data_IF_570092347474
#
_entry.id   IF_570092347474
#
_cell.length_a   1.000
_cell.length_b   1.000
_cell.length_c   1.000
_cell.angle_alpha   90.00
_cell.angle_beta   90.00
_cell.angle_gamma   90.00
#
_symmetry.space_group_name_H-M   'P 1'
#
loop_
_entity.id
_entity.type
_entity.pdbx_description
1 polymer ?
#
# COMPACT_ATOMS: atom_id res chain seq x y z
N UNK A 1 -7.13 26.07 25.43
CA UNK A 1 -5.83 26.41 25.42
C UNK A 1 -5.23 26.47 24.18
N UNK A 2 -5.23 27.71 23.50
CA UNK A 2 -4.57 27.82 22.25
C UNK A 2 -3.43 27.47 21.62
N UNK A 3 -3.10 26.43 21.10
CA UNK A 3 -1.57 25.98 21.03
C UNK A 3 -1.20 27.22 20.53
N UNK A 4 0.20 27.72 20.80
CA UNK A 4 1.14 28.76 20.24
C UNK A 4 1.48 28.06 18.53
N UNK A 5 1.39 28.94 17.84
CA UNK A 5 1.51 28.65 16.15
C UNK A 5 2.69 28.39 15.91
N UNK A 6 3.71 27.90 16.82
CA UNK A 6 5.49 28.54 16.83
C UNK A 6 6.02 26.85 17.14
N UNK A 7 4.70 25.92 17.73
CA UNK A 7 5.56 24.99 17.62
C UNK A 7 4.91 23.79 16.83
N UNK A 8 6.11 22.98 16.48
CA UNK A 8 6.16 22.03 15.08
C UNK A 8 5.18 21.30 15.49
N UNK A 9 4.15 20.93 14.66
CA UNK A 9 3.24 19.26 14.99
C UNK A 9 3.81 18.36 14.78
N UNK A 10 3.48 17.46 16.12
CA UNK A 10 4.55 16.06 15.57
C UNK A 10 3.42 15.06 15.05
N UNK A 11 4.08 13.98 14.44
CA UNK A 11 3.85 12.82 14.46
C UNK A 11 4.47 11.78 15.49
N UNK A 12 4.18 10.92 16.11
CA UNK A 12 4.49 9.81 16.99
C UNK A 12 4.41 8.56 16.53
N UNK A 13 5.41 7.98 16.41
CA UNK A 13 4.83 6.37 16.62
C UNK A 13 5.48 5.62 17.82
N UNK A 14 4.33 4.85 18.48
CA UNK A 14 4.07 4.72 20.06
C UNK A 14 4.20 3.57 20.40
N UNK A 15 4.17 2.76 18.89
CA UNK A 15 4.20 1.22 19.10
C UNK A 15 4.67 0.36 17.67
N UNK A 16 5.31 -0.93 17.33
CA UNK A 16 5.10 -1.21 16.42
C UNK A 16 5.41 -2.49 16.34
N UNK A 17 4.47 -3.56 15.96
CA UNK A 17 3.92 -4.98 16.28
C UNK A 17 3.83 -5.54 14.91
N UNK A 18 3.86 -7.03 15.14
CA UNK A 18 3.71 -7.86 13.66
C UNK A 18 2.34 -8.69 13.98
N UNK A 19 1.59 -8.53 13.24
CA UNK A 19 0.57 -9.56 13.16
C UNK A 19 0.64 -10.87 12.25
N UNK A 20 1.12 -11.97 12.20
CA UNK A 20 1.54 -13.02 11.87
C UNK A 20 0.51 -14.13 11.69
N UNK A 21 0.47 -14.63 10.43
CA UNK A 21 -1.11 -15.78 10.02
C UNK A 21 -1.29 -16.64 11.07
N UNK A 22 -2.29 -16.83 11.28
CA UNK A 22 -3.36 -17.31 12.40
C UNK A 22 -3.07 -18.84 12.39
N UNK A 23 -3.27 -19.27 11.30
CA UNK A 23 -2.32 -20.82 10.68
C UNK A 23 -1.21 -20.53 9.93
N UNK A 24 -0.14 -21.39 9.80
CA UNK A 24 1.28 -22.00 9.76
C UNK A 24 0.51 -22.34 8.23
N UNK A 25 1.58 -21.51 6.71
CA UNK A 25 1.96 -22.15 6.00
C UNK A 25 2.45 -22.93 5.37
N UNK A 26 1.63 -23.86 4.90
CA UNK A 26 2.42 -25.08 4.30
C UNK A 26 4.20 -24.84 4.25
N UNK A 27 5.05 -25.82 4.63
CA UNK A 27 6.47 -25.64 4.14
C UNK A 27 6.60 -25.60 2.59
N UNK A 28 8.08 -24.13 2.25
CA UNK A 28 8.72 -24.63 1.02
C UNK A 28 7.67 -23.68 -0.05
N UNK A 29 6.41 -23.23 0.07
CA UNK A 29 5.82 -21.94 -0.31
C UNK A 29 6.74 -20.90 -0.61
N UNK A 30 6.61 -20.25 -1.71
CA UNK A 30 7.34 -18.95 -2.09
C UNK A 30 6.52 -18.75 -3.85
N UNK A 31 6.72 -17.36 -4.22
CA UNK A 31 6.54 -16.91 -5.32
C UNK A 31 7.56 -16.36 -5.80
N UNK A 32 8.00 -16.99 -6.91
CA UNK A 32 9.38 -16.53 -7.82
C UNK A 32 8.86 -15.04 -8.13
N UNK A 33 9.75 -14.08 -8.55
CA UNK A 33 9.97 -12.98 -8.99
C UNK A 33 10.51 -12.84 -10.33
N UNK A 34 10.61 -13.06 -12.00
CA UNK A 34 11.02 -13.53 -13.25
C UNK A 34 11.76 -12.04 -13.63
N UNK A 35 12.56 -11.67 -13.80
CA UNK A 35 13.58 -10.39 -13.82
C UNK A 35 14.44 -10.97 -14.83
N UNK A 36 14.39 -9.59 -16.17
CA UNK A 36 15.05 -9.77 -17.23
C UNK A 36 16.64 -8.99 -17.07
N UNK A 37 16.38 -8.24 -15.96
CA UNK A 37 17.62 -7.38 -15.37
C UNK A 37 17.70 -7.59 -13.48
N UNK A 38 18.57 -7.26 -13.34
CA UNK A 38 19.22 -7.08 -12.13
C UNK A 38 17.87 -5.67 -11.31
N UNK A 39 17.32 -6.58 -10.39
CA UNK A 39 15.98 -5.79 -9.82
C UNK A 39 17.25 -4.29 -8.74
N UNK A 40 16.88 -3.32 -9.28
CA UNK A 40 17.50 -2.15 -8.72
C UNK A 40 16.45 -1.14 -7.64
N UNK A 41 16.86 -0.64 -6.85
CA UNK A 41 15.89 0.11 -5.41
C UNK A 41 14.36 0.51 -5.66
N UNK A 42 14.96 1.32 -7.47
CA UNK A 42 13.32 1.98 -7.86
C UNK A 42 11.99 0.68 -7.67
N UNK A 43 12.28 -0.42 -8.14
CA UNK A 43 11.38 -2.14 -8.09
C UNK A 43 11.75 -2.21 -6.67
N UNK A 44 12.53 -2.33 -6.27
CA UNK A 44 12.81 -3.22 -4.51
C UNK A 44 11.76 -2.11 -3.88
N UNK A 45 11.62 -1.04 -3.73
CA UNK A 45 11.23 0.39 -2.86
C UNK A 45 9.83 0.48 -3.42
N UNK A 46 9.33 0.05 -4.43
CA UNK A 46 7.83 0.10 -5.10
C UNK A 46 6.55 -0.32 -4.56
N UNK A 47 5.83 0.84 -3.96
CA UNK A 47 4.39 -0.04 -3.21
C UNK A 47 3.45 0.60 -3.89
N UNK A 48 2.26 0.17 -3.28
CA UNK A 48 1.00 1.12 -3.31
C UNK A 48 1.34 1.18 -1.94
N UNK A 49 0.82 2.82 -1.61
CA UNK A 49 -0.05 3.62 -0.70
C UNK A 49 -1.57 3.76 -0.58
N UNK A 50 -2.02 3.52 0.34
CA UNK A 50 -3.58 4.29 0.81
C UNK A 50 -3.65 4.46 1.89
N UNK A 51 -4.41 5.91 2.37
CA UNK A 51 -5.17 6.35 3.47
C UNK A 51 -6.38 6.60 3.75
N UNK A 52 -7.08 5.69 4.54
CA UNK A 52 -8.38 5.85 4.89
C UNK A 52 -8.87 7.05 6.39
N UNK A 53 -9.58 7.78 6.37
CA UNK A 53 -9.47 9.00 7.31
C UNK A 53 -11.25 8.47 7.97
N UNK A 54 -11.10 8.38 9.31
CA UNK A 54 -12.51 8.10 9.73
C UNK A 54 -12.99 8.94 10.87
N UNK A 55 -14.00 9.48 10.81
CA UNK A 55 -14.14 10.36 12.08
C UNK A 55 -14.33 9.08 13.30
N UNK A 56 -14.29 9.88 14.81
CA UNK A 56 -14.38 9.23 15.79
C UNK A 56 -15.78 8.44 15.67
N UNK A 57 -15.79 7.85 15.55
CA UNK A 57 -17.15 7.04 15.98
C UNK A 57 -16.81 6.61 18.03
N UNK A 58 -18.30 6.67 18.86
CA UNK A 58 -17.84 6.33 19.98
C UNK A 58 -17.03 6.61 20.56
N UNK A 59 -16.73 5.72 21.75
CA UNK A 59 -15.72 5.95 22.71
C UNK A 59 -14.55 4.90 22.41
N UNK A 60 -14.39 4.13 21.67
CA UNK A 60 -13.10 3.12 21.00
C UNK A 60 -11.95 3.90 20.97
N UNK A 61 -11.22 3.29 21.96
CA UNK A 61 -9.80 3.20 21.80
C UNK A 61 -8.87 3.12 20.91
N UNK A 62 -7.82 3.76 20.48
CA UNK A 62 -7.43 3.06 19.34
C UNK A 62 -6.45 1.59 19.84
N UNK A 63 -5.90 1.41 20.97
CA UNK A 63 -5.63 0.45 21.21
C UNK A 63 -6.82 -0.36 21.05
N UNK A 64 -7.63 -0.49 21.40
CA UNK A 64 -8.76 -1.01 20.98
C UNK A 64 -9.32 -1.75 19.43
N UNK A 65 -9.20 -0.29 18.74
CA UNK A 65 -8.95 -0.74 17.01
C UNK A 65 -7.45 -1.49 16.74
N UNK A 66 -6.43 -0.73 16.85
CA UNK A 66 -5.19 -1.63 16.52
C UNK A 66 -5.15 -2.72 16.88
N UNK A 67 -6.21 -3.50 18.38
CA UNK A 67 -5.60 -4.87 18.40
C UNK A 67 -7.07 -5.83 18.04
N UNK A 68 -7.75 -5.19 17.64
CA UNK A 68 -8.69 -5.80 16.20
C UNK A 68 -8.40 -6.04 15.38
N UNK A 69 -7.30 -4.94 14.81
CA UNK A 69 -6.92 -4.62 13.42
C UNK A 69 -5.64 -6.18 13.59
N UNK A 70 -5.10 -6.42 14.74
CA UNK A 70 -4.05 -7.40 14.62
C UNK A 70 -4.89 -8.50 14.73
N UNK A 71 -5.61 -8.95 15.41
CA UNK A 71 -6.35 -10.36 15.66
C UNK A 71 -7.79 -10.92 14.75
N UNK A 72 -8.09 -9.56 13.47
CA UNK A 72 -8.45 -10.05 12.49
C UNK A 72 -7.61 -10.24 11.46
N UNK A 73 -6.79 -9.42 10.89
CA UNK A 73 -5.76 -9.58 10.40
C UNK A 73 -4.96 -11.05 10.22
N UNK A 74 -4.84 -10.97 11.13
CA UNK A 74 -4.09 -12.81 11.70
C UNK A 74 -5.14 -13.97 10.93
N UNK A 75 -6.25 -13.79 10.96
CA UNK A 75 -7.53 -14.57 10.91
C UNK A 75 -7.33 -14.73 9.50
N UNK A 76 -7.43 -13.34 8.84
CA UNK A 76 -7.34 -13.42 7.48
C UNK A 76 -6.08 -14.06 6.24
N UNK A 77 -4.70 -13.67 7.02
CA UNK A 77 -3.86 -13.84 6.18
C UNK A 77 -3.80 -15.51 5.78
N UNK A 78 -4.00 -15.94 6.74
CA UNK A 78 -3.98 -17.73 6.01
C UNK A 78 -4.40 -17.89 4.65
N UNK A 79 -5.63 -16.90 3.96
CA UNK A 79 -5.73 -17.31 2.54
C UNK A 79 -4.95 -16.81 1.63
N UNK A 80 -3.79 -15.66 2.08
CA UNK A 80 -3.46 -15.23 0.91
C UNK A 80 -1.76 -15.17 1.84
N UNK A 81 -1.00 -16.21 2.17
CA UNK A 81 0.15 -16.43 2.30
C UNK A 81 1.01 -15.59 2.58
N UNK A 82 1.00 -14.40 1.34
CA UNK A 82 2.36 -13.75 0.21
C UNK A 82 2.27 -13.24 0.88
N UNK A 83 1.21 -12.59 1.81
CA UNK A 83 0.85 -11.08 2.33
C UNK A 83 2.12 -10.89 3.34
N UNK A 84 2.47 -12.25 3.73
CA UNK A 84 3.26 -12.23 5.19
C UNK A 84 4.59 -12.54 4.71
N UNK A 85 4.94 -12.93 3.66
CA UNK A 85 6.04 -13.34 3.17
C UNK A 85 7.24 -12.13 3.32
N UNK A 86 8.54 -12.45 2.71
CA UNK A 86 9.71 -11.47 2.83
C UNK A 86 10.26 -11.98 1.60
N UNK A 87 10.86 -11.10 1.02
CA UNK A 87 11.62 -11.03 -0.03
C UNK A 87 13.47 -11.78 0.03
N UNK A 88 13.78 -12.64 -0.53
CA UNK A 88 14.51 -13.42 -0.53
C UNK A 88 15.61 -13.25 -1.67
N UNK A 89 16.96 -13.43 -1.77
CA UNK A 89 18.00 -13.27 -2.74
C UNK A 89 18.68 -14.76 -2.71
N UNK A 90 18.23 -15.81 -3.42
CA UNK A 90 19.28 -16.71 -3.88
C UNK A 90 19.56 -16.91 -5.24
N UNK A 91 19.59 -18.03 -5.51
CA UNK A 91 19.47 -17.99 -7.22
C UNK A 91 18.72 -17.49 -8.16
N UNK A 92 17.94 -16.62 -7.32
CA UNK A 92 17.00 -15.99 -7.63
C UNK A 92 16.42 -15.03 -7.16
N UNK A 93 15.28 -13.81 -7.81
CA UNK A 93 14.34 -13.13 -6.49
C UNK A 93 13.00 -13.91 -6.24
N UNK A 94 12.76 -14.44 -5.29
CA UNK A 94 11.43 -14.71 -4.79
C UNK A 94 10.58 -14.23 -3.76
N UNK A 95 9.65 -14.33 -3.37
CA UNK A 95 8.73 -13.85 -1.52
C UNK A 95 8.71 -15.19 -1.11
N UNK A 96 9.73 -15.29 0.11
CA UNK A 96 8.98 -17.07 0.61
C UNK A 96 8.15 -16.51 1.79
N UNK A 97 7.17 -17.51 1.39
CA UNK A 97 5.53 -17.61 2.65
C UNK A 97 6.72 -17.71 3.56
N UNK A 98 6.97 -17.32 4.94
CA UNK A 98 7.74 -17.50 6.00
C UNK A 98 6.69 -17.19 7.08
N UNK A 99 6.05 -16.72 6.86
CA UNK A 99 5.23 -16.21 8.66
C UNK A 99 5.56 -15.22 9.19
N UNK A 100 6.41 -14.17 8.39
CA UNK A 100 7.12 -13.32 8.68
C UNK A 100 5.93 -12.23 9.43
N UNK A 101 4.56 -12.27 9.01
CA UNK A 101 3.59 -11.21 9.30
C UNK A 101 3.49 -9.97 8.84
N UNK A 102 2.68 -9.35 8.80
CA UNK A 102 2.38 -7.76 8.22
C UNK A 102 2.96 -6.52 9.96
N UNK A 103 3.63 -5.73 9.55
CA UNK A 103 3.98 -4.94 10.45
C UNK A 103 2.72 -4.28 10.86
N UNK A 104 2.61 -3.88 11.96
CA UNK A 104 1.44 -2.97 12.69
C UNK A 104 2.31 -1.75 13.24
N UNK A 105 1.82 -0.83 13.18
CA UNK A 105 2.03 0.55 13.52
C UNK A 105 1.29 1.33 14.02
N UNK A 106 1.33 1.91 15.50
CA UNK A 106 0.47 2.84 16.10
C UNK A 106 1.05 4.27 16.45
N UNK A 107 0.22 5.07 15.97
CA UNK A 107 0.61 6.73 15.94
C UNK A 107 -0.04 7.54 16.57
N UNK A 108 0.46 8.46 16.65
CA UNK A 108 -0.35 9.59 17.39
C UNK A 108 -0.40 11.25 16.45
N UNK A 109 -1.13 11.48 16.63
CA UNK A 109 -0.67 12.70 15.35
C UNK A 109 -1.05 14.16 16.05
N UNK A 110 -0.04 15.40 16.72
CA UNK A 110 -0.52 16.24 17.29
C UNK A 110 -1.06 17.30 16.23
N UNK A 111 -2.61 17.05 15.72
CA UNK A 111 -3.04 17.84 15.28
C UNK A 111 -4.72 17.35 15.07
N UNK A 112 -5.89 17.79 14.54
CA UNK A 112 -6.99 17.49 14.84
C UNK A 112 -6.97 16.91 13.06
N UNK A 113 -7.75 15.85 13.25
CA UNK A 113 -7.99 15.47 11.41
C UNK A 113 -8.75 16.46 10.31
N UNK A 114 -9.53 17.36 11.10
CA UNK A 114 -9.86 18.56 10.25
C UNK A 114 -9.04 19.46 10.11
N UNK A 115 -8.05 19.61 10.45
CA UNK A 115 -7.26 20.54 9.89
C UNK A 115 -5.88 20.16 9.33
N UNK A 116 -5.81 18.79 9.98
CA UNK A 116 -4.98 17.84 8.88
C UNK A 116 -5.59 17.78 7.08
N UNK A 117 -7.00 17.73 7.11
CA UNK A 117 -7.50 17.48 5.64
C UNK A 117 -7.45 18.98 4.89
N UNK A 118 -7.67 19.67 5.91
CA UNK A 118 -7.96 21.35 5.63
C UNK A 118 -6.25 21.74 5.12
N UNK A 119 -5.12 21.20 5.31
CA UNK A 119 -3.79 21.78 5.23
C UNK A 119 -3.69 21.66 3.31
N UNK A 120 -2.63 22.91 3.11
CA UNK A 120 -2.22 22.57 1.80
C UNK A 120 -0.96 21.94 1.42
N UNK A 121 -0.53 21.55 1.95
CA UNK A 121 0.92 20.35 2.30
C UNK A 121 0.19 19.40 2.82
N UNK A 122 -0.80 18.67 3.10
CA UNK A 122 -1.61 17.30 3.18
C UNK A 122 -0.70 16.76 2.17
N UNK A 123 -0.24 16.65 0.74
CA UNK A 123 0.10 15.76 0.12
C UNK A 123 1.61 14.76 0.88
N UNK A 124 2.22 16.16 1.45
CA UNK A 124 3.90 16.14 1.88
C UNK A 124 3.50 15.35 3.10
N UNK A 125 2.45 15.91 4.05
CA UNK A 125 2.62 15.69 5.48
C UNK A 125 1.79 13.83 5.27
N UNK A 126 0.84 13.53 4.26
CA UNK A 126 0.31 12.09 4.61
C UNK A 126 1.17 10.99 4.29
N UNK A 127 2.77 11.34 3.51
CA UNK A 127 3.53 10.01 3.57
C UNK A 127 4.00 9.56 5.16
N UNK A 128 3.52 10.45 5.91
CA UNK A 128 3.88 10.17 7.43
C UNK A 128 2.99 9.45 7.66
N UNK A 129 1.69 9.24 7.02
CA UNK A 129 0.20 8.23 7.80
C UNK A 129 0.29 6.93 7.13
N UNK A 130 1.47 6.41 6.37
CA UNK A 130 1.46 5.13 5.51
C UNK A 130 2.56 4.71 6.44
N UNK A 131 3.33 4.78 7.35
CA UNK A 131 4.66 3.96 7.45
C UNK A 131 5.13 3.18 6.34
N UNK A 132 6.34 3.54 5.63
CA UNK A 132 7.28 2.50 5.20
C UNK A 132 9.04 2.68 6.07
N UNK A 133 9.19 1.45 5.85
CA UNK A 133 11.07 1.34 6.11
C UNK A 133 11.26 0.28 4.39
N UNK A 134 12.93 0.71 4.22
CA UNK A 134 13.17 0.58 2.66
C UNK A 134 13.63 -0.22 2.49
N UNK A 135 13.29 -1.70 1.84
CA UNK A 135 14.00 -3.24 1.57
C UNK A 135 15.79 -2.62 1.62
N UNK A 136 15.98 -3.46 2.70
CA UNK A 136 17.70 -3.75 2.53
C UNK A 136 18.14 -4.75 1.16
N UNK A 137 18.58 -4.44 0.27
CA UNK A 137 19.02 -5.02 -0.97
C UNK A 137 20.34 -5.73 -0.09
N UNK A 138 21.00 -5.94 0.50
CA UNK A 138 21.95 -7.04 1.13
C UNK A 138 21.08 -7.60 2.03
N UNK A 139 19.87 -7.66 2.43
CA UNK A 139 19.24 -8.33 3.59
C UNK A 139 18.07 -8.44 3.50
N UNK A 140 17.29 -8.40 2.50
CA UNK A 140 16.04 -8.33 2.19
C UNK A 140 15.15 -9.61 2.99
N UNK A 141 15.29 -10.29 3.43
CA UNK A 141 14.89 -11.58 4.23
C UNK A 141 14.42 -10.82 5.41
N UNK A 142 14.96 -9.46 6.21
CA UNK A 142 14.31 -8.48 7.05
C UNK A 142 13.52 -7.62 7.15
N UNK A 143 13.31 -7.18 6.04
CA UNK A 143 12.75 -5.93 5.35
C UNK A 143 11.55 -6.79 5.59
N UNK A 144 10.17 -5.93 6.12
CA UNK A 144 9.09 -5.73 5.95
C UNK A 144 8.59 -5.40 4.82
N UNK A 145 7.38 -6.18 4.14
CA UNK A 145 6.96 -5.39 2.84
C UNK A 145 5.46 -5.60 2.65
N UNK A 146 4.84 -5.07 4.17
CA UNK A 146 3.39 -5.17 4.41
C UNK A 146 3.02 -4.14 5.58
N UNK A 147 2.92 -2.93 5.69
CA UNK A 147 2.55 -1.92 6.64
C UNK A 147 1.18 -2.15 7.07
N UNK A 148 0.94 -2.11 7.99
CA UNK A 148 -0.77 -1.16 8.09
C UNK A 148 -0.34 0.27 9.71
N UNK A 149 -0.47 0.98 9.06
CA UNK A 149 -0.50 1.77 10.34
C UNK A 149 -1.85 3.00 10.99
N UNK A 150 -1.98 2.47 12.09
CA UNK A 150 -3.26 3.52 12.87
C UNK A 150 -2.70 4.57 13.64
N UNK A 151 -3.00 6.13 12.57
CA UNK A 151 -3.09 7.19 13.56
C UNK A 151 -3.95 7.60 14.24
N UNK A 152 -3.92 8.30 15.47
CA UNK A 152 -5.28 8.72 16.15
C UNK A 152 -4.51 10.62 15.79
N UNK A 153 -5.98 11.42 15.52
CA UNK A 153 -5.65 12.86 15.41
C UNK A 153 -6.02 13.55 16.70
N UNK A 154 -5.86 14.35 17.21
CA UNK A 154 -6.36 14.99 18.46
C UNK A 154 -8.25 15.47 18.25
N UNK A 155 -8.42 14.79 19.41
CA UNK A 155 -9.98 14.82 18.74
C UNK A 155 -10.89 14.74 18.57
N UNK A 156 -10.48 14.19 17.38
CA UNK A 156 -12.11 14.55 16.17
C UNK A 156 -11.61 13.53 15.22
N UNK A 157 -11.01 12.68 15.01
CA UNK A 157 -10.40 11.27 14.44
C UNK A 157 -9.51 10.38 14.13
N UNK A 158 -9.56 9.83 13.49
CA UNK A 158 -8.04 8.17 12.50
C UNK A 158 -7.80 8.39 11.41
N UNK A 159 -6.45 7.59 10.99
CA UNK A 159 -6.57 7.41 9.94
C UNK A 159 -5.78 5.69 9.92
N UNK A 160 -6.40 5.30 8.61
CA UNK A 160 -5.46 4.05 8.70
C UNK A 160 -4.63 4.00 7.03
N UNK A 161 -2.98 4.03 7.32
CA UNK A 161 -2.78 4.01 6.25
C UNK A 161 -1.55 2.60 6.13
N UNK A 162 -1.87 2.29 5.10
CA UNK A 162 -1.45 0.96 4.18
C UNK A 162 0.02 1.56 3.43
N UNK A 163 1.16 0.35 3.47
CA UNK A 163 2.18 1.06 2.85
C UNK A 163 2.45 -0.69 2.54
N UNK A 164 2.47 -1.39 0.80
CA UNK A 164 2.07 -2.36 0.22
C UNK A 164 3.24 -2.60 -0.81
N UNK A 165 4.46 -3.07 -0.95
CA UNK A 165 5.33 -3.44 -2.06
C UNK A 165 4.18 -4.15 -3.08
N UNK A 166 4.84 -3.85 -4.20
CA UNK A 166 4.32 -4.19 -5.59
C UNK A 166 4.89 -5.41 -6.01
N UNK A 167 5.67 -5.70 -5.03
CA UNK A 167 6.49 -7.08 -5.31
C UNK A 167 5.75 -8.11 -4.27
N UNK A 168 4.73 -7.95 -3.21
CA UNK A 168 4.07 -8.32 -2.91
C UNK A 168 2.61 -8.62 -3.37
N UNK A 169 1.88 -7.50 -3.61
CA UNK A 169 0.40 -7.95 -4.18
C UNK A 169 0.23 -6.16 -4.95
N UNK A 170 -0.20 -5.99 -6.37
CA UNK A 170 -0.78 -4.96 -6.85
C UNK A 170 -1.79 -4.73 -6.55
N UNK A 171 -2.17 -3.22 -6.83
CA UNK A 171 -3.56 -2.49 -5.90
C UNK A 171 -4.59 -3.18 -6.03
N UNK A 172 -5.06 -4.33 -7.37
CA UNK A 172 -6.03 -4.62 -7.83
C UNK A 172 -6.24 -5.99 -6.25
N UNK A 173 -5.11 -6.80 -6.61
CA UNK A 173 -5.29 -7.82 -5.37
C UNK A 173 -5.74 -7.08 -4.16
N UNK A 174 -4.93 -6.09 -3.33
CA UNK A 174 -4.42 -5.81 -2.19
C UNK A 174 -6.44 -5.30 -1.81
N UNK A 175 -6.93 -4.39 -2.93
CA UNK A 175 -8.46 -3.77 -2.62
C UNK A 175 -8.80 -5.28 -2.25
N UNK A 176 -8.61 -6.32 -2.86
CA UNK A 176 -9.88 -7.64 -2.52
C UNK A 176 -9.29 -8.12 -1.39
N UNK A 177 -8.27 -8.36 -1.33
CA UNK A 177 -7.60 -8.60 -0.12
C UNK A 177 -8.01 -7.87 0.64
N UNK A 178 -8.58 -6.32 1.01
CA UNK A 178 -8.76 -5.27 2.22
C UNK A 178 -10.38 -5.79 2.19
N UNK A 179 -10.98 -6.00 1.34
CA UNK A 179 -12.67 -6.53 0.68
C UNK A 179 -12.63 -7.48 1.89
N UNK A 180 -12.17 -8.73 1.37
CA UNK A 180 -12.11 -9.83 2.30
C UNK A 180 -11.80 -9.79 3.80
N UNK A 181 -10.99 -9.06 4.11
CA UNK A 181 -10.82 -8.72 5.57
C UNK A 181 -11.53 -7.78 6.26
N UNK A 182 -12.27 -7.13 5.45
CA UNK A 182 -12.88 -5.94 6.29
C UNK A 182 -14.21 -6.99 7.06
N UNK A 183 -15.14 -8.67 5.81
CA UNK A 183 -16.12 -9.28 6.21
C UNK A 183 -15.49 -10.56 7.51
N UNK A 184 -14.64 -10.51 7.02
CA UNK A 184 -13.78 -11.37 8.30
C UNK A 184 -13.57 -10.66 9.47
N UNK A 185 -13.38 -9.72 9.56
CA UNK A 185 -12.87 -8.50 10.86
C UNK A 185 -15.10 -8.18 11.46
N UNK A 186 -15.93 -7.93 10.28
CA UNK A 186 -16.69 -7.99 10.93
C UNK A 186 -17.40 -9.33 11.67
N UNK A 187 -17.23 -10.39 10.96
CA UNK A 187 -17.90 -11.94 11.52
C UNK A 187 -17.36 -11.88 13.03
N UNK A 188 -15.71 -11.54 13.24
CA UNK A 188 -15.21 -11.60 14.47
C UNK A 188 -15.67 -10.63 15.14
N UNK A 189 -15.74 -9.38 15.22
CA UNK A 189 -16.96 -8.49 15.94
C UNK A 189 -18.18 -9.27 16.94
N UNK A 190 -18.68 -9.71 15.94
CA UNK A 190 -19.72 -10.88 16.22
C UNK A 190 -19.63 -11.75 17.12
N UNK A 191 -18.84 -12.60 17.08
CA UNK A 191 -18.50 -13.48 17.56
C UNK A 191 -17.33 -13.81 18.55
N UNK A 192 -16.63 -12.83 19.15
CA UNK A 192 -15.50 -12.98 20.22
C UNK A 192 -15.32 -11.32 21.07
N UNK A 193 -14.86 -12.07 21.94
CA UNK A 193 -14.24 -10.78 22.96
C UNK A 193 -12.64 -10.81 22.53
N UNK A 194 -12.35 -9.72 22.29
CA UNK A 194 -10.71 -9.45 21.91
C UNK A 194 -10.15 -9.59 23.47
N UNK A 195 -8.87 -10.51 23.27
CA UNK A 195 -7.79 -10.64 24.71
C UNK A 195 -6.97 -9.51 24.13
N UNK A 196 -7.04 -8.46 25.41
CA UNK A 196 -6.18 -7.24 24.65
C UNK A 196 -5.18 -7.56 26.33
N UNK A 197 -3.67 -7.79 25.76
CA UNK A 197 -2.50 -7.79 26.84
C UNK A 197 -1.93 -6.38 27.29
N UNK A 198 -1.99 -5.51 25.67
CA UNK A 198 -1.22 -4.48 25.24
C UNK A 198 -0.98 -3.41 26.02
N UNK A 199 -1.77 -3.07 27.26
CA UNK A 199 -2.07 -2.12 27.75
C UNK A 199 -1.16 -1.94 28.94
N UNK A 200 -1.29 -3.32 29.60
CA UNK A 200 -0.61 -3.92 30.68
C UNK A 200 0.76 -3.72 30.74
N UNK A 201 1.23 -3.61 29.20
CA UNK A 201 3.22 -3.22 29.40
C UNK A 201 3.37 -1.87 29.35
N UNK A 202 2.88 -0.96 29.69
CA UNK A 202 2.80 0.19 29.66
C UNK A 202 3.42 0.90 30.86
N UNK A 203 4.86 1.36 30.93
CA UNK A 203 5.33 1.75 31.95
C UNK A 203 5.39 3.22 32.02
N UNK A 204 4.57 4.21 33.33
CA UNK A 204 4.20 5.59 33.34
C UNK A 204 5.32 5.88 33.25
N UNK A 205 6.99 5.30 33.59
CA UNK A 205 7.99 6.77 33.72
C UNK A 205 8.43 6.60 32.51
N UNK A 206 8.05 5.76 31.32
CA UNK A 206 9.18 6.39 30.09
C UNK A 206 8.35 6.75 28.72
N UNK A 207 9.28 7.22 28.20
CA UNK A 207 8.62 7.91 26.53
C UNK A 207 7.70 6.81 26.21
N UNK A 208 6.26 7.71 25.81
CA UNK A 208 5.21 6.52 25.05
C UNK A 208 6.04 6.21 23.44
N UNK A 209 7.13 7.25 22.84
CA UNK A 209 7.09 7.11 21.55
C UNK A 209 8.06 6.56 21.75
N UNK A 210 8.39 5.69 20.86
CA UNK A 210 9.52 5.17 19.76
C UNK A 210 10.34 6.25 19.07
N UNK A 211 9.38 6.69 18.34
CA UNK A 211 9.98 7.71 17.53
C UNK A 211 9.21 8.79 17.00
N UNK A 212 9.49 10.22 16.69
CA UNK A 212 8.87 11.30 16.62
C UNK A 212 9.45 12.10 14.94
N UNK A 213 8.35 12.79 14.71
CA UNK A 213 8.34 13.11 13.22
C UNK A 213 8.20 14.36 13.06
N UNK A 214 8.31 15.24 12.94
CA UNK A 214 7.67 16.89 12.87
C UNK A 214 7.17 16.54 11.22
N UNK A 215 5.12 17.01 11.40
CA UNK A 215 4.60 16.45 10.33
C UNK A 215 4.80 17.27 8.86
N UNK A 216 5.45 18.53 9.48
CA UNK A 216 5.47 19.74 8.08
C UNK A 216 6.80 19.72 7.25
N UNK A 217 7.69 19.02 7.91
CA UNK A 217 9.08 18.59 7.68
C UNK A 217 9.09 18.00 5.98
N UNK A 218 10.54 18.27 5.65
CA UNK A 218 10.53 17.61 3.97
C UNK A 218 9.94 16.09 4.91
N UNK A 219 9.08 15.58 3.13
CA UNK A 219 8.86 14.16 3.72
C UNK A 219 9.86 12.75 4.15
N UNK A 220 9.46 11.61 4.69
CA UNK A 220 10.10 11.08 5.29
C UNK A 220 11.28 10.66 4.48
N UNK A 221 12.60 10.46 4.89
CA UNK A 221 14.01 10.49 4.19
C UNK A 221 13.96 9.02 3.24
N UNK A 222 13.09 8.38 3.16
CA UNK A 222 12.26 7.37 2.35
C UNK A 222 10.77 7.37 1.52
N UNK A 223 10.50 8.60 1.71
CA UNK A 223 9.77 9.23 0.42
C UNK A 223 10.45 9.55 -0.56
N UNK A 224 10.34 9.11 -1.95
CA UNK A 224 10.20 9.12 -2.97
C UNK A 224 10.30 10.64 -3.48
N UNK A 225 10.92 11.49 -4.77
CA UNK A 225 9.82 12.60 -5.15
C UNK A 225 8.42 12.10 -5.33
N UNK A 226 7.85 13.11 -5.16
CA UNK A 226 6.37 12.88 -5.89
C UNK A 226 6.03 12.41 -7.44
N UNK A 227 5.08 11.67 -6.77
CA UNK A 227 4.96 10.84 -8.45
C UNK A 227 3.20 10.55 -8.89
N UNK A 228 2.65 11.10 -9.97
CA UNK A 228 1.44 11.05 -10.60
C UNK A 228 1.52 9.85 -11.18
N UNK A 229 0.28 8.88 -10.47
CA UNK A 229 -0.33 7.95 -10.93
C UNK A 229 -1.91 8.23 -11.78
N UNK A 230 -1.62 7.22 -13.13
CA UNK A 230 -3.00 7.14 -13.90
C UNK A 230 -3.32 6.07 -14.24
N UNK A 231 -4.51 5.52 -13.88
CA UNK A 231 -5.48 4.52 -14.53
C UNK A 231 -5.81 4.36 -15.77
N UNK A 232 -5.41 3.36 -16.41
CA UNK A 232 -6.29 2.89 -17.75
C UNK A 232 -6.76 1.68 -17.36
N UNK A 233 -8.16 1.73 -18.04
CA UNK A 233 -8.95 0.36 -18.51
C UNK A 233 -8.78 0.14 -19.67
N UNK A 234 -8.58 -1.26 -19.78
CA UNK A 234 -8.74 -1.80 -21.45
C UNK A 234 -9.13 -3.16 -21.21
N UNK A 235 -10.00 -3.70 -23.06
CA UNK A 235 -10.39 -5.22 -22.88
C UNK A 235 -9.58 -5.98 -22.86
N UNK A 236 -9.61 -7.06 -22.18
CA UNK A 236 -7.95 -8.44 -22.70
C UNK A 236 -8.75 -8.76 -23.61
N UNK A 237 -9.71 -8.56 -24.78
CA UNK A 237 -9.63 -9.49 -25.62
C UNK A 237 -8.80 -8.41 -26.85
N UNK A 238 -9.15 -7.03 -26.81
CA UNK A 238 -7.88 -6.31 -27.72
C UNK A 238 -6.64 -6.35 -27.00
N UNK A 239 -6.36 -7.09 -26.65
CA UNK A 239 -4.50 -7.77 -25.96
C UNK A 239 -4.22 -9.08 -26.78
N UNK A 240 -4.37 -8.78 -28.05
CA UNK A 240 -3.96 -9.21 -29.13
C UNK A 240 -2.55 -9.43 -29.29
N UNK A 241 -1.07 -9.06 -28.32
CA UNK A 241 -0.30 -8.36 -28.56
C UNK A 241 0.41 -8.32 -27.48
N UNK A 242 0.39 -8.80 -26.05
CA UNK A 242 1.21 -8.87 -25.23
C UNK A 242 0.90 -7.88 -24.50
N UNK A 243 1.23 -8.37 -23.21
CA UNK A 243 1.07 -6.97 -21.89
C UNK A 243 2.03 -6.17 -21.97
N UNK A 244 3.21 -5.89 -22.35
CA UNK A 244 4.51 -5.35 -22.65
C UNK A 244 3.80 -3.65 -23.96
N UNK A 245 3.21 -4.19 -24.71
CA UNK A 245 2.51 -3.57 -25.89
C UNK A 245 1.25 -2.67 -25.15
N UNK A 246 0.58 -3.42 -24.44
CA UNK A 246 -0.26 -2.28 -24.01
C UNK A 246 0.34 -1.55 -22.47
N UNK A 247 1.15 -1.37 -21.96
CA UNK A 247 1.80 -0.92 -20.94
C UNK A 247 2.56 0.13 -21.88
N UNK A 248 3.15 -0.41 -23.32
CA UNK A 248 3.56 0.71 -23.93
C UNK A 248 2.77 2.36 -24.24
N UNK A 249 1.45 1.27 -24.65
CA UNK A 249 0.13 2.19 -25.11
C UNK A 249 -0.08 3.38 -23.97
N UNK A 250 -0.71 2.26 -23.11
CA UNK A 250 -0.59 3.24 -21.58
C UNK A 250 0.25 4.56 -21.44
N UNK A 251 1.55 4.14 -21.55
CA UNK A 251 2.77 5.13 -20.78
C UNK A 251 2.41 6.10 -22.12
N UNK A 252 2.35 5.60 -23.66
CA UNK A 252 2.40 6.94 -24.45
C UNK A 252 1.24 8.00 -24.21
N UNK A 253 -0.15 7.97 -23.63
CA UNK A 253 -1.08 8.32 -23.38
C UNK A 253 -0.69 8.82 -21.97
N UNK A 254 -0.27 8.35 -20.58
CA UNK A 254 -0.04 9.43 -19.91
C UNK A 254 0.91 10.51 -19.94
N UNK A 255 2.03 9.76 -20.40
CA UNK A 255 3.35 10.90 -21.10
C UNK A 255 2.40 12.20 -21.88
N UNK A 256 2.11 11.87 -22.75
CA UNK A 256 0.65 12.79 -23.42
C UNK A 256 0.04 13.59 -22.94
N UNK A 257 -0.50 13.16 -21.56
CA UNK A 257 -1.89 13.96 -20.71
C UNK A 257 -0.96 15.13 -19.75
N UNK A 258 0.08 14.48 -19.31
CA UNK A 258 1.00 14.94 -17.94
C UNK A 258 2.46 15.79 -18.79
N UNK A 259 2.71 15.67 -20.40
CA UNK A 259 3.38 16.53 -21.06
C UNK A 259 5.34 16.02 -20.42
N UNK A 260 5.39 15.02 -20.06
CA UNK A 260 6.65 14.22 -19.44
C UNK A 260 7.00 13.05 -20.62
N UNK A 261 8.39 13.01 -20.63
CA UNK A 261 8.94 11.92 -21.51
C UNK A 261 9.11 10.42 -20.61
N UNK A 262 8.89 9.64 -21.09
CA UNK A 262 9.34 8.01 -20.71
C UNK A 262 9.91 7.02 -21.17
N UNK A 263 11.20 7.65 -22.11
CA UNK A 263 11.82 6.57 -22.82
C UNK A 263 12.19 5.69 -22.38
N UNK A 264 11.93 5.09 -20.74
CA UNK A 264 12.62 3.98 -20.19
C UNK A 264 11.70 3.80 -18.78
N UNK A 265 11.07 2.59 -18.86
CA UNK A 265 10.34 2.40 -17.43
C UNK A 265 10.09 0.73 -16.80
N UNK A 266 9.34 0.39 -16.06
CA UNK A 266 9.73 -1.16 -15.69
C UNK A 266 8.23 -1.37 -15.67
N UNK A 267 8.20 -2.74 -16.26
CA UNK A 267 7.12 -3.25 -16.04
C UNK A 267 6.16 -4.90 -15.22
N UNK A 268 5.54 -4.22 -14.62
CA UNK A 268 4.97 -5.51 -13.44
C UNK A 268 3.79 -6.23 -14.32
N UNK A 269 3.76 -7.47 -13.93
CA UNK A 269 2.26 -8.10 -14.12
C UNK A 269 2.89 -9.22 -12.99
N UNK A 270 1.40 -9.13 -12.73
CA UNK A 270 0.92 -10.29 -11.92
C UNK A 270 -0.42 -11.24 -11.94
N UNK A 271 -0.36 -12.37 -12.45
CA UNK A 271 -1.91 -12.79 -12.48
C UNK A 271 -1.90 -13.48 -10.69
N UNK A 272 -1.83 -13.67 -9.81
CA UNK A 272 -1.72 -13.52 -8.36
C UNK A 272 -1.79 -15.30 -8.07
N UNK A 273 -1.61 -15.68 -9.20
CA UNK A 273 -1.35 -17.20 -9.07
C UNK A 273 -0.01 -17.85 -9.72
N UNK A 274 0.65 -17.69 -10.71
CA UNK A 274 1.75 -17.78 -10.38
C UNK A 274 3.13 -17.04 -10.33
N UNK A 275 4.16 -16.89 -11.65
CA UNK A 275 5.41 -15.93 -11.07
C UNK A 275 5.05 -14.29 -11.24
N UNK A 276 5.48 -13.39 -10.55
CA UNK A 276 5.61 -11.38 -11.11
C UNK A 276 6.54 -12.11 -11.93
N UNK A 277 6.31 -11.40 -13.03
CA UNK A 277 7.52 -10.42 -13.75
C UNK A 277 7.19 -9.28 -13.70
N UNK A 278 8.88 -9.01 -13.66
CA UNK A 278 9.64 -7.84 -13.73
C UNK A 278 10.14 -7.09 -14.85
N UNK A 279 9.62 -6.78 -16.11
CA UNK A 279 10.51 -6.60 -17.45
C UNK A 279 10.84 -4.96 -17.59
N UNK A 280 12.25 -4.69 -17.09
CA UNK A 280 12.79 -2.98 -18.06
C UNK A 280 12.28 -3.06 -19.86
N UNK A 281 11.56 -2.07 -19.51
CA UNK A 281 11.33 -1.63 -21.14
C UNK A 281 12.10 -0.13 -21.33
N UNK A 282 12.85 -0.40 -22.78
CA UNK A 282 13.29 1.14 -23.04
C UNK A 282 12.86 1.32 -24.86
N UNK A 283 12.67 2.13 -25.04
CA UNK A 283 12.80 2.85 -26.62
C UNK A 283 11.35 1.97 -26.98
N UNK A 284 10.32 2.94 -26.59
CA UNK A 284 8.85 1.64 -26.64
C UNK A 284 9.09 1.96 -28.16
N UNK A 285 8.84 1.24 -28.88
CA UNK A 285 8.64 1.67 -30.46
C UNK A 285 7.04 2.36 -30.57
N UNK A 286 6.91 2.82 -31.69
CA UNK A 286 5.90 3.83 -31.84
C UNK A 286 4.75 2.63 -32.96
N UNK A 287 4.18 2.23 -31.43
CA UNK A 287 2.96 1.13 -31.46
C UNK A 287 1.66 2.23 -32.03
N UNK A 288 1.09 1.69 -32.93
CA UNK A 288 -0.38 2.22 -33.40
C UNK A 288 -1.26 2.79 -32.77
N UNK A 289 -1.53 4.17 -33.18
CA UNK A 289 -2.90 4.79 -32.65
C UNK A 289 -3.64 4.11 -31.44
N UNK A 290 -3.82 4.66 -30.74
CA UNK A 290 -4.94 4.88 -29.60
C UNK A 290 -6.23 3.37 -29.95
N UNK A 291 -5.71 2.38 -29.39
CA UNK A 291 -6.72 1.43 -28.36
C UNK A 291 -7.35 2.91 -27.40
N UNK A 292 -8.78 2.15 -27.72
CA UNK A 292 -9.89 2.63 -26.65
C UNK A 292 -9.30 2.83 -25.29
N UNK A 293 -8.32 3.52 -24.48
CA UNK A 293 -7.88 3.45 -22.67
C UNK A 293 -8.81 4.82 -22.45
N UNK A 294 -9.70 4.29 -21.45
CA UNK A 294 -10.54 4.14 -20.75
C UNK A 294 -9.54 5.11 -19.42
N UNK A 295 -9.47 5.95 -19.13
CA UNK A 295 -9.23 6.48 -18.08
C UNK A 295 -10.21 6.29 -16.26
N UNK A 296 -9.70 5.71 -15.68
CA UNK A 296 -10.32 5.01 -14.74
C UNK A 296 -9.53 5.49 -13.29
N UNK A 297 -10.31 5.88 -12.25
CA UNK A 297 -9.90 5.86 -10.69
C UNK A 297 -9.60 5.14 -9.54
N UNK A 298 -9.37 5.11 -8.68
CA UNK A 298 -9.33 4.48 -7.60
C UNK A 298 -10.17 4.04 -7.42
N UNK A 299 -11.66 4.80 -7.06
CA UNK A 299 -12.45 4.12 -6.24
C UNK A 299 -13.29 3.42 -7.08
N UNK A 300 -13.18 3.27 -8.28
CA UNK A 300 -13.66 1.76 -9.86
C UNK A 300 -12.82 0.62 -8.89
N UNK A 301 -11.71 0.56 -8.97
CA UNK A 301 -11.30 -0.70 -7.73
C UNK A 301 -11.74 -0.98 -7.02
N UNK A 302 -13.09 -0.31 -6.47
CA UNK A 302 -12.99 -0.81 -4.67
C UNK A 302 -12.46 -0.10 -3.33
N UNK A 303 -11.87 0.58 -3.48
CA UNK A 303 -10.71 0.97 -2.73
C UNK A 303 -11.38 1.67 -2.03
N UNK A 304 -12.53 2.69 -2.06
CA UNK A 304 -13.17 3.51 -0.72
C UNK A 304 -14.46 2.40 -0.11
N UNK A 305 -14.85 1.77 -0.64
CA UNK A 305 -15.88 0.53 -0.12
C UNK A 305 -14.95 0.16 1.45
N UNK A 306 -14.01 -0.46 1.44
CA UNK A 306 -13.31 -0.42 2.77
C UNK A 306 -13.69 -0.11 3.93
N UNK A 307 -14.19 -0.75 4.44
CA UNK A 307 -14.48 -0.56 5.94
C UNK A 307 -14.18 -1.61 7.43
N UNK A 308 -13.21 -0.68 8.00
CA UNK A 308 -13.38 -1.97 9.12
C UNK A 308 -14.52 -1.87 10.24
N UNK A 309 -14.66 -0.52 10.35
CA UNK A 309 -15.36 -0.61 11.53
C UNK A 309 -16.90 -0.53 11.08
N UNK A 310 -17.94 -1.03 11.30
CA UNK A 310 -19.04 -1.59 11.45
C UNK A 310 -19.86 0.07 11.51
N UNK A 311 -20.66 0.07 9.86
CA UNK A 311 -21.18 1.41 9.91
C UNK A 311 -20.53 2.64 9.62
N UNK A 312 -19.25 2.70 9.88
CA UNK A 312 -18.31 4.03 9.62
C UNK A 312 -17.76 3.73 8.16
N UNK A 313 -17.69 4.68 7.33
CA UNK A 313 -17.10 4.81 5.77
C UNK A 313 -16.46 6.10 6.36
N UNK A 314 -15.31 5.43 5.60
CA UNK A 314 -14.34 6.72 5.34
C UNK A 314 -14.73 8.13 5.10
N UNK A 315 -14.01 9.35 5.66
CA UNK A 315 -14.88 10.42 5.25
C UNK A 315 -13.64 10.99 4.09
N UNK A 316 -12.33 10.44 3.57
CA UNK A 316 -11.93 10.78 2.86
C UNK A 316 -10.91 9.17 1.99
N UNK A 317 -10.38 9.13 1.27
CA UNK A 317 -9.33 8.17 1.26
C UNK A 317 -8.50 8.90 -0.04
N UNK A 318 -7.14 8.27 0.54
CA UNK A 318 -5.92 8.79 -0.86
C UNK A 318 -5.66 7.67 -1.31
N UNK A 319 -4.72 7.45 -2.48
CA UNK A 319 -4.33 6.00 -3.19
C UNK A 319 -2.69 7.00 -4.21
N UNK A 320 -1.78 6.48 -3.98
CA UNK A 320 -0.89 6.20 -4.84
C UNK A 320 -0.21 5.15 -5.12
N UNK A 321 0.63 5.04 -6.33
CA UNK A 321 1.66 4.17 -5.86
C UNK A 321 3.08 5.02 -5.83
N UNK A 322 3.87 4.51 -5.18
CA UNK A 322 4.98 5.31 -4.69
C UNK A 322 6.62 4.49 -5.54
N UNK A 323 7.31 4.91 -6.18
CA UNK A 323 8.36 4.37 -6.87
C UNK A 323 9.22 5.15 -6.12
N UNK A 324 11.17 5.02 -6.85
CA UNK A 324 12.08 5.58 -5.60
C UNK A 324 12.52 6.26 -7.20
N UNK A 325 13.17 7.67 -6.97
CA UNK A 325 13.90 8.35 -8.17
C UNK A 325 13.35 8.57 -8.99
N UNK A 326 14.00 8.18 -10.44
CA UNK A 326 13.50 8.63 -11.61
C UNK A 326 12.72 7.39 -12.25
N UNK A 327 12.59 6.48 -11.25
CA UNK A 327 11.90 5.36 -11.63
C UNK A 327 10.52 5.48 -11.81
N UNK A 328 9.92 5.18 -13.51
CA UNK A 328 9.11 5.39 -14.41
C UNK A 328 8.55 4.07 -13.86
N UNK A 329 7.22 3.53 -13.44
CA UNK A 329 6.42 2.09 -13.70
C UNK A 329 5.46 1.84 -14.25
N UNK A 330 5.11 0.69 -14.72
CA UNK A 330 3.66 0.58 -15.48
C UNK A 330 3.14 -0.57 -14.33
N UNK A 331 2.07 -0.98 -13.84
CA UNK A 331 1.57 -2.20 -13.32
C UNK A 331 0.45 -2.67 -14.12
N UNK A 332 0.54 -3.96 -14.73
CA UNK A 332 -0.94 -4.80 -15.16
C UNK A 332 -1.32 -5.56 -14.56
N UNK A 333 -2.44 -5.05 -13.48
CA UNK A 333 -3.16 -5.33 -12.74
C UNK A 333 -4.36 -6.41 -13.72
N UNK A 334 -4.23 -7.97 -13.09
CA UNK A 334 -5.30 -8.55 -14.16
C UNK A 334 -6.11 -9.05 -13.07
N UNK A 335 -7.52 -9.45 -13.16
CA UNK A 335 -8.23 -9.50 -12.65
C UNK A 335 -8.25 -11.34 -12.70
N UNK A 336 -8.45 -12.41 -11.71
CA UNK A 336 -9.26 -13.47 -11.86
C UNK A 336 -9.95 -13.72 -13.06
N UNK A 337 -10.07 -14.87 -13.15
CA UNK A 337 -10.78 -15.51 -14.28
C UNK A 337 -12.43 -15.59 -14.12
N UNK A 338 -12.99 -14.65 -13.56
CA UNK A 338 -14.24 -14.23 -13.39
C UNK A 338 -15.05 -14.44 -14.61
N UNK A 339 -15.92 -15.29 -15.09
CA UNK A 339 -16.43 -15.71 -16.18
C UNK A 339 -17.73 -13.94 -16.67
N UNK A 340 -17.46 -13.29 -17.27
CA UNK A 340 -18.01 -12.16 -17.67
C UNK A 340 -16.84 -10.58 -17.53
N UNK A 341 -16.05 -10.26 -16.67
CA UNK A 341 -15.09 -9.44 -16.67
C UNK A 341 -13.80 -9.81 -17.72
N UNK A 342 -13.82 -8.91 -18.86
CA UNK A 342 -12.77 -8.72 -19.44
C UNK A 342 -11.73 -7.34 -19.50
N UNK A 343 -11.96 -7.03 -18.45
CA UNK A 343 -11.14 -5.88 -18.53
C UNK A 343 -9.89 -6.09 -17.77
N UNK A 344 -8.89 -5.13 -18.32
CA UNK A 344 -7.98 -5.35 -17.27
C UNK A 344 -7.32 -4.06 -17.01
N UNK A 345 -6.61 -3.94 -15.87
CA UNK A 345 -6.60 -2.43 -15.56
C UNK A 345 -4.94 -2.05 -15.70
N UNK A 346 -4.57 -0.65 -16.08
CA UNK A 346 -2.98 -1.03 -16.12
C UNK A 346 -2.87 0.59 -15.34
N UNK A 347 -1.70 0.61 -14.37
CA UNK A 347 -1.58 2.30 -14.03
C UNK A 347 -0.06 2.33 -14.23
N UNK A 348 0.10 3.23 -14.78
CA UNK A 348 1.44 4.23 -15.18
C UNK A 348 1.92 5.29 -14.08
N UNK A 349 3.00 5.29 -13.32
CA UNK A 349 3.11 6.23 -12.55
C UNK A 349 4.84 6.42 -13.00
N UNK A 350 4.60 7.51 -13.16
CA UNK A 350 5.71 8.93 -13.09
C UNK A 350 5.89 10.09 -11.94
N UNK A 351 7.15 10.42 -12.03
CA UNK A 351 7.60 11.11 -11.46
C UNK A 351 7.68 12.81 -11.36
N UNK A 352 7.13 13.15 -10.83
CA UNK A 352 6.29 14.79 -10.57
C UNK A 352 7.85 15.81 -11.34
N UNK A 353 7.46 16.49 -11.98
CA UNK A 353 8.47 17.32 -12.52
C UNK A 353 8.75 19.09 -11.21
#
# INVERSE_FOLDING_TARGET
MATDPSTPRMLHVDAIQTAPPGKMTAPGQARRISTAAPLGPEVLQSRFQAVWYYNKAGEESPLAIAAWIKESLSAALPGHPVLSGRLRRDDGWEVKFNDSGVRLVQATAETTMSDFLASKDRNGMEAHLAYWDDVDVQSPNFSALFYIQVTQFQGDGYAIGISCSLLLADPLFLTRFLNSWAQTHTQMLLSKSPMFHLGYFQRPDRSRHLKSVELESSPPVHSPASTTTMLFEADREAITRSYGQLAVSCLHEATRRLHEAAPEFCLLISDHGGELRVEPCANPSQGSSAEALDVVWWDQLGVEEWTLVQGSKPVHVSCRIVSSGDGRLVVVMIPPDVEGDPKVVVSVTLPDN
#
